data_IF_833435097147
#
_entry.id   IF_833435097147
#
_cell.length_a   1.000
_cell.length_b   1.000
_cell.length_c   1.000
_cell.angle_alpha   90.00
_cell.angle_beta   90.00
_cell.angle_gamma   90.00
#
_symmetry.space_group_name_H-M   'P 1'
#
loop_
_entity.id
_entity.type
_entity.pdbx_description
1 polymer ?
#
# COMPACT_ATOMS: atom_id res chain seq x y z
N UNK A 1 -23.54 32.27 -12.48
CA UNK A 1 -22.23 31.30 -12.67
C UNK A 1 -22.68 30.45 -11.97
N UNK A 2 -22.61 29.28 -12.24
CA UNK A 2 -22.47 28.37 -11.91
C UNK A 2 -20.87 28.12 -11.06
N UNK A 3 -20.23 28.40 -10.15
CA UNK A 3 -19.34 28.03 -9.31
C UNK A 3 -19.22 26.52 -9.55
N UNK A 4 -18.39 26.01 -9.82
CA UNK A 4 -18.28 24.36 -10.39
C UNK A 4 -17.47 23.86 -8.23
N UNK A 5 -18.16 23.07 -8.12
CA UNK A 5 -17.94 22.42 -6.82
C UNK A 5 -16.73 22.01 -6.54
N UNK A 6 -15.06 23.03 -5.80
CA UNK A 6 -13.94 22.56 -6.07
C UNK A 6 -14.16 21.07 -4.93
N UNK A 7 -13.48 20.08 -5.75
CA UNK A 7 -13.91 18.53 -5.56
C UNK A 7 -12.32 18.36 -4.57
N UNK A 8 -11.86 18.32 -3.60
CA UNK A 8 -10.70 17.59 -2.59
C UNK A 8 -10.59 16.34 -2.22
N UNK A 9 -9.20 15.64 -2.79
CA UNK A 9 -9.15 14.61 -2.34
C UNK A 9 -8.08 14.06 -1.44
N UNK A 10 -8.11 13.51 -0.80
CA UNK A 10 -7.00 13.10 0.51
C UNK A 10 -5.42 13.00 -0.20
N UNK A 11 -5.79 12.90 -1.50
CA UNK A 11 -3.99 13.23 -2.49
C UNK A 11 -3.55 14.79 -2.42
N UNK A 12 -4.46 15.44 -1.85
CA UNK A 12 -4.16 17.01 -1.92
C UNK A 12 -3.46 17.25 -0.22
N UNK A 13 -3.78 16.53 0.31
CA UNK A 13 -2.95 16.54 1.26
C UNK A 13 -1.27 16.27 2.04
N UNK A 14 -0.37 17.04 2.11
CA UNK A 14 0.79 16.21 2.50
C UNK A 14 0.77 15.93 3.98
N UNK A 15 -0.14 16.27 4.77
CA UNK A 15 -0.12 15.62 6.52
C UNK A 15 -1.82 14.74 5.96
N UNK A 16 -1.47 13.26 6.43
CA UNK A 16 -2.46 12.31 6.17
C UNK A 16 -3.99 12.95 6.81
N UNK A 17 -4.10 13.98 8.04
CA UNK A 17 -4.91 15.17 8.43
C UNK A 17 -5.55 15.65 8.01
N UNK A 18 -7.04 14.54 7.30
CA UNK A 18 -8.02 15.75 6.72
C UNK A 18 -9.40 15.55 8.41
N UNK A 19 -9.10 16.89 8.87
CA UNK A 19 -9.97 16.52 9.96
C UNK A 19 -11.58 17.09 9.00
N UNK A 20 -11.84 16.17 8.76
CA UNK A 20 -13.60 16.33 8.11
C UNK A 20 -14.29 17.58 8.38
N UNK A 21 -14.11 18.25 9.87
CA UNK A 21 -14.64 19.60 10.50
C UNK A 21 -13.44 20.83 9.93
N UNK A 22 -12.55 20.29 10.10
CA UNK A 22 -11.46 21.88 9.18
C UNK A 22 -11.78 22.21 7.62
N UNK A 23 -12.74 21.23 6.69
CA UNK A 23 -12.54 21.96 5.43
C UNK A 23 -13.54 23.04 5.14
N UNK A 24 -14.58 23.82 6.18
CA UNK A 24 -14.99 24.69 6.61
C UNK A 24 -14.43 26.18 7.11
N UNK A 25 -13.36 25.39 7.75
CA UNK A 25 -12.12 26.60 8.96
C UNK A 25 -11.26 27.24 7.74
N UNK A 26 -10.74 25.93 7.10
CA UNK A 26 -9.71 26.48 5.98
C UNK A 26 -10.22 27.46 4.64
N UNK A 27 -11.12 27.27 4.09
CA UNK A 27 -12.13 27.77 3.01
C UNK A 27 -13.57 28.28 3.42
N UNK A 28 -13.70 29.60 4.36
CA UNK A 28 -14.83 29.98 4.50
C UNK A 28 -15.75 30.00 3.20
N UNK A 29 -17.09 29.44 2.82
CA UNK A 29 -17.95 29.44 1.48
C UNK A 29 -17.82 28.44 0.32
N UNK A 30 -16.58 26.85 0.87
CA UNK A 30 -16.20 25.84 -0.07
C UNK A 30 -17.33 25.18 0.34
N UNK A 31 -18.78 24.46 -0.32
CA UNK A 31 -19.23 23.30 -0.59
C UNK A 31 -18.16 22.45 -1.07
N UNK A 32 -17.48 22.55 0.18
CA UNK A 32 -16.26 21.34 0.07
C UNK A 32 -16.60 19.97 0.58
N UNK A 33 -17.82 18.94 -0.35
CA UNK A 33 -18.01 17.46 0.40
C UNK A 33 -16.74 17.00 -0.11
N UNK A 34 -16.26 16.37 0.95
CA UNK A 34 -15.39 14.82 1.10
C UNK A 34 -16.01 14.07 0.30
N UNK A 35 -15.01 13.20 -0.87
CA UNK A 35 -15.37 12.53 -1.38
C UNK A 35 -14.41 11.21 -1.62
N UNK A 36 -14.54 10.26 -1.23
CA UNK A 36 -13.60 9.12 -1.35
C UNK A 36 -12.67 8.71 -2.54
N UNK A 37 -11.75 8.69 -2.39
CA UNK A 37 -10.47 8.37 -3.28
C UNK A 37 -11.15 7.40 -4.48
N UNK A 38 -11.61 6.51 -4.46
CA UNK A 38 -12.63 5.60 -4.86
C UNK A 38 -13.28 6.06 -6.41
N UNK A 39 -14.06 7.17 -5.89
CA UNK A 39 -14.61 8.02 -6.68
C UNK A 39 -13.72 8.73 -7.52
N UNK A 40 -12.19 9.23 -7.39
CA UNK A 40 -11.93 10.41 -7.97
C UNK A 40 -11.17 9.72 -9.63
N UNK A 41 -11.62 10.74 -10.75
CA UNK A 41 -11.56 10.61 -11.67
C UNK A 41 -10.00 10.51 -12.29
N UNK A 42 -9.40 9.84 -13.60
CA UNK A 42 -8.28 9.07 -13.64
C UNK A 42 -7.51 10.76 -14.01
N UNK A 43 -7.38 11.18 -14.06
CA UNK A 43 -6.93 12.82 -14.44
C UNK A 43 -6.28 12.67 -12.89
N UNK A 44 -6.88 13.09 -12.06
CA UNK A 44 -6.92 13.45 -10.56
C UNK A 44 -5.94 12.69 -9.71
N UNK A 45 -5.56 11.04 -10.48
CA UNK A 45 -4.78 9.81 -9.66
C UNK A 45 -3.01 10.78 -9.59
N UNK A 46 -2.36 10.54 -8.67
CA UNK A 46 -1.48 10.58 -8.63
C UNK A 46 -0.58 9.58 -9.25
N UNK A 47 -1.23 8.14 -9.58
CA UNK A 47 -0.06 7.42 -9.87
C UNK A 47 -1.35 6.31 -11.02
N UNK A 48 -1.05 5.60 -12.13
CA UNK A 48 -1.77 4.88 -12.73
C UNK A 48 -1.12 3.50 -12.92
N UNK A 49 -1.19 2.29 -12.59
CA UNK A 49 -0.75 1.16 -12.66
C UNK A 49 -1.75 0.02 -13.59
N UNK A 50 -0.87 -0.36 -14.63
CA UNK A 50 -1.47 -1.11 -15.77
C UNK A 50 -0.90 -2.37 -15.10
N UNK A 51 -2.52 -3.44 -15.17
CA UNK A 51 -1.92 -4.74 -14.74
C UNK A 51 -1.62 -5.57 -15.90
N UNK A 52 -0.58 -6.40 -15.85
CA UNK A 52 0.24 -7.13 -17.01
C UNK A 52 -0.18 -8.50 -17.31
N UNK A 53 -0.20 -9.10 -15.55
CA UNK A 53 -0.17 -10.75 -15.43
C UNK A 53 -1.00 -11.08 -13.89
N UNK A 54 -1.98 -11.47 -13.77
CA UNK A 54 -2.53 -12.52 -12.86
C UNK A 54 -2.37 -13.69 -12.50
N UNK A 55 -2.13 -13.73 -11.60
CA UNK A 55 -1.58 -15.59 -11.14
C UNK A 55 -2.44 -16.00 -10.39
N UNK A 56 -3.27 -17.26 -9.64
CA UNK A 56 -3.30 -17.91 -8.43
C UNK A 56 -2.33 -18.77 -8.00
N UNK A 57 -2.14 -18.38 -6.91
CA UNK A 57 -0.69 -19.30 -6.44
C UNK A 57 -1.28 -19.09 -4.65
N UNK A 58 -0.02 -19.98 -3.90
CA UNK A 58 -0.40 -20.08 -2.95
C UNK A 58 1.06 -19.02 -1.61
N UNK A 59 0.46 -18.42 -1.04
CA UNK A 59 1.40 -17.50 -0.56
C UNK A 59 2.41 -17.84 -0.52
N UNK A 60 2.88 -19.29 0.37
CA UNK A 60 4.62 -19.70 0.14
C UNK A 60 4.97 -19.73 -0.92
N UNK A 61 4.26 -20.20 -2.10
CA UNK A 61 5.04 -20.54 -3.51
C UNK A 61 5.57 -19.40 -3.87
N UNK A 62 5.51 -17.90 -3.30
CA UNK A 62 6.18 -16.73 -3.42
C UNK A 62 7.64 -16.71 -3.30
N UNK A 63 8.40 -16.32 -4.54
CA UNK A 63 10.00 -16.09 -4.85
C UNK A 63 10.32 -15.14 -4.12
N UNK A 64 11.84 -15.46 -3.56
CA UNK A 64 12.74 -13.95 -3.24
C UNK A 64 12.67 -12.42 -4.21
N UNK A 65 12.47 -12.52 -5.24
CA UNK A 65 12.53 -12.11 -6.22
C UNK A 65 10.60 -11.12 -6.45
N UNK A 66 9.83 -11.97 -5.84
CA UNK A 66 8.37 -11.79 -6.14
C UNK A 66 8.25 -10.66 -4.49
N UNK A 67 8.77 -11.49 -3.50
CA UNK A 67 9.20 -10.31 -2.33
C UNK A 67 9.30 -9.54 -2.34
N UNK A 68 10.73 -9.10 -2.69
CA UNK A 68 11.52 -8.07 -3.22
C UNK A 68 10.88 -6.83 -3.82
N UNK A 69 10.02 -7.35 -4.98
CA UNK A 69 8.63 -6.70 -5.41
C UNK A 69 7.75 -6.06 -4.92
N UNK A 70 7.62 -6.75 -3.68
CA UNK A 70 6.31 -6.52 -2.67
C UNK A 70 6.59 -5.54 -1.77
N UNK A 71 7.88 -5.16 -2.07
CA UNK A 71 8.82 -4.25 -0.88
C UNK A 71 9.37 -5.20 0.26
N UNK A 72 9.89 -5.95 0.21
CA UNK A 72 10.63 -6.93 1.38
C UNK A 72 11.91 -6.90 1.35
N UNK A 73 12.42 -5.60 1.10
CA UNK A 73 14.26 -5.48 1.03
C UNK A 73 14.89 -5.53 2.42
N UNK A 74 16.01 -5.90 2.64
CA UNK A 74 16.87 -6.38 3.78
C UNK A 74 17.64 -4.76 3.52
N UNK A 75 18.32 -4.38 2.40
CA UNK A 75 19.12 -3.62 2.00
C UNK A 75 19.09 -2.45 2.25
N UNK A 76 17.97 -1.69 2.26
CA UNK A 76 17.92 0.09 2.88
C UNK A 76 17.30 0.56 4.23
N UNK A 77 17.34 1.53 4.29
CA UNK A 77 18.17 2.23 5.52
C UNK A 77 17.16 1.12 6.91
N UNK A 78 15.30 1.59 6.34
CA UNK A 78 14.29 0.60 6.82
C UNK A 78 14.38 -0.53 6.84
N UNK A 79 14.47 -0.96 5.41
CA UNK A 79 14.33 -2.42 5.77
C UNK A 79 15.42 -3.04 6.13
N UNK A 80 16.64 -2.64 6.53
CA UNK A 80 17.45 -3.15 7.48
C UNK A 80 17.65 -2.86 8.73
N UNK A 81 16.61 -1.87 9.27
CA UNK A 81 16.03 -1.86 10.69
C UNK A 81 15.24 -3.32 11.01
N UNK A 82 14.02 -3.44 10.35
CA UNK A 82 13.42 -4.20 10.60
C UNK A 82 14.29 -5.43 10.26
N UNK A 83 14.90 -5.67 9.27
CA UNK A 83 15.51 -7.08 9.50
C UNK A 83 16.18 -7.97 10.44
N UNK A 84 17.25 -6.41 11.44
CA UNK A 84 17.89 -6.91 12.56
C UNK A 84 16.57 -7.01 13.43
N UNK A 85 15.96 -6.94 13.38
CA UNK A 85 14.32 -6.72 14.68
C UNK A 85 14.08 -8.17 14.65
N UNK A 86 13.80 -8.85 13.31
CA UNK A 86 13.25 -9.84 13.17
C UNK A 86 13.97 -11.12 13.20
N UNK A 87 15.14 -10.96 12.76
CA UNK A 87 16.45 -11.78 13.16
C UNK A 87 16.35 -11.94 14.45
N UNK A 88 16.05 -10.87 15.32
CA UNK A 88 16.50 -11.21 16.68
C UNK A 88 15.94 -11.86 17.47
N UNK A 89 14.07 -11.30 17.29
CA UNK A 89 12.84 -12.22 17.51
C UNK A 89 13.39 -13.47 17.38
N UNK A 90 13.39 -13.75 15.84
CA UNK A 90 13.10 -14.98 15.86
C UNK A 90 14.13 -16.04 15.38
N UNK A 91 15.58 -15.40 16.35
CA UNK A 91 16.97 -15.79 16.59
C UNK A 91 17.27 -16.71 15.22
N UNK A 92 17.31 -15.67 14.36
CA UNK A 92 17.90 -15.93 12.71
C UNK A 92 18.88 -15.36 12.48
N UNK A 93 20.06 -16.09 11.98
CA UNK A 93 21.50 -15.72 11.50
C UNK A 93 21.31 -14.89 10.01
N UNK A 94 20.10 -15.74 9.12
CA UNK A 94 19.95 -14.67 7.87
C UNK A 94 18.47 -14.73 7.48
N UNK A 95 18.31 -13.38 7.40
CA UNK A 95 17.48 -13.04 6.80
C UNK A 95 17.00 -12.74 5.17
N UNK A 96 16.24 -13.33 4.82
CA UNK A 96 15.55 -13.16 3.53
C UNK A 96 14.29 -12.84 3.04
N UNK A 97 14.17 -12.01 1.74
CA UNK A 97 13.31 -11.10 1.12
C UNK A 97 11.73 -12.46 1.40
N UNK A 98 11.66 -13.45 1.59
CA UNK A 98 10.55 -13.82 1.96
C UNK A 98 10.31 -14.56 3.24
N UNK A 99 11.33 -14.43 4.37
CA UNK A 99 10.93 -14.14 5.78
C UNK A 99 10.67 -13.21 6.08
N UNK A 100 11.21 -11.36 5.87
CA UNK A 100 10.31 -10.15 5.94
C UNK A 100 9.05 -9.97 5.29
N UNK A 101 8.88 -10.60 3.93
CA UNK A 101 7.56 -10.67 3.51
C UNK A 101 6.53 -11.57 4.46
N UNK A 102 6.66 -12.43 4.70
CA UNK A 102 5.99 -13.71 5.76
C UNK A 102 5.86 -12.39 6.88
N UNK A 103 6.82 -11.87 7.55
CA UNK A 103 5.96 -11.03 8.65
C UNK A 103 5.18 -10.33 8.65
N UNK A 104 5.71 -9.30 7.21
CA UNK A 104 4.56 -8.46 6.73
C UNK A 104 3.27 -8.84 6.59
N UNK A 105 3.54 -10.03 6.06
CA UNK A 105 1.89 -10.65 5.87
C UNK A 105 1.08 -10.80 6.94
N UNK A 106 1.80 -11.21 7.89
CA UNK A 106 1.14 -11.70 9.10
C UNK A 106 0.83 -10.32 9.79
N UNK A 107 1.11 -9.23 9.86
CA UNK A 107 0.97 -8.24 10.53
C UNK A 107 -0.12 -7.56 9.99
N UNK A 108 -0.74 -7.50 8.50
CA UNK A 108 -1.80 -7.27 7.85
C UNK A 108 -2.84 -8.01 7.82
N UNK A 109 -2.40 -10.01 7.68
CA UNK A 109 -3.38 -10.49 7.47
C UNK A 109 -4.14 -11.81 8.87
N UNK A 110 -2.78 -12.24 9.35
CA UNK A 110 -2.86 -12.93 10.58
C UNK A 110 -4.40 -13.01 11.08
N UNK A 111 -4.47 -11.72 11.81
CA UNK A 111 -5.76 -11.59 12.78
C UNK A 111 -7.28 -11.24 11.77
N UNK A 112 -6.66 -11.56 10.33
CA UNK A 112 -8.59 -12.29 9.74
C UNK A 112 -8.50 -13.73 9.79
N UNK A 113 -7.54 -14.32 9.95
CA UNK A 113 -7.73 -15.59 9.70
C UNK A 113 -6.77 -16.05 8.42
N UNK A 114 -6.04 -15.39 7.87
CA UNK A 114 -5.67 -15.67 6.37
C UNK A 114 -3.97 -15.84 6.70
N UNK A 115 -3.49 -16.17 8.10
CA UNK A 115 -1.99 -16.37 8.25
C UNK A 115 -1.12 -17.32 7.43
N UNK A 116 0.27 -16.60 7.40
CA UNK A 116 1.26 -17.36 6.50
C UNK A 116 1.35 -18.77 6.86
N UNK A 117 1.06 -19.27 8.04
CA UNK A 117 1.08 -20.91 8.41
C UNK A 117 -0.52 -21.66 7.68
N UNK A 118 -1.70 -20.98 7.20
CA UNK A 118 -2.65 -21.22 6.67
C UNK A 118 -2.40 -21.59 5.08
N UNK A 119 -1.76 -20.92 4.61
CA UNK A 119 -1.01 -20.74 3.56
C UNK A 119 -2.11 -20.63 2.25
N UNK A 120 -2.84 -19.65 2.81
CA UNK A 120 -3.90 -19.29 1.47
C UNK A 120 -3.96 -18.85 0.30
N UNK A 121 -4.20 -19.43 -0.94
CA UNK A 121 -4.64 -19.01 -2.20
C UNK A 121 -4.93 -17.38 -2.00
N UNK A 122 -3.96 -16.76 -3.14
CA UNK A 122 -3.85 -15.14 -3.53
C UNK A 122 -3.82 -15.00 -4.54
N UNK A 123 -4.51 -13.56 -4.83
CA UNK A 123 -4.17 -13.06 -6.33
C UNK A 123 -2.90 -12.72 -6.23
N UNK A 124 -2.16 -12.77 -7.27
CA UNK A 124 -1.03 -12.04 -7.58
C UNK A 124 -0.46 -11.50 -8.76
N UNK A 125 -1.13 -9.91 -8.57
CA UNK A 125 -1.13 -8.97 -9.59
C UNK A 125 0.36 -8.47 -9.87
N UNK A 126 0.91 -8.46 -11.36
CA UNK A 126 2.08 -8.02 -11.74
C UNK A 126 1.55 -6.49 -12.49
N UNK A 127 2.17 -5.92 -12.45
CA UNK A 127 1.61 -4.27 -12.87
C UNK A 127 3.10 -3.37 -13.39
N UNK A 128 2.77 -2.07 -14.39
CA UNK A 128 3.94 -1.46 -14.36
C UNK A 128 3.26 0.02 -14.12
N UNK A 129 4.22 0.84 -13.97
CA UNK A 129 3.70 2.22 -13.87
C UNK A 129 3.33 2.80 -15.41
N UNK A 130 2.25 3.39 -15.29
CA UNK A 130 1.74 4.76 -16.73
C UNK A 130 2.30 5.98 -15.86
N UNK A 131 3.53 6.52 -17.21
CA UNK A 131 3.53 7.31 -16.92
C UNK A 131 2.48 8.90 -16.80
N UNK A 132 2.06 9.97 -16.31
CA UNK A 132 0.97 10.61 -16.34
C UNK A 132 1.34 11.66 -17.67
N UNK A 133 0.69 12.23 -18.22
CA UNK A 133 0.29 13.37 -19.46
C UNK A 133 0.95 14.62 -18.94
#
# INVERSE_FOLDING_TARGET
MTVSPHVYYRADYESGEVPGSMIRDIWPGADAKWRPSIHMPRWASRTTLEVTEVRVQRVQEITCKDAEAEGAYTLDGFGREVAAHVAAAENLSVITPVILFRVLWNSINAKRGYGWDKNPWVWAVTFRRIPQA
#
